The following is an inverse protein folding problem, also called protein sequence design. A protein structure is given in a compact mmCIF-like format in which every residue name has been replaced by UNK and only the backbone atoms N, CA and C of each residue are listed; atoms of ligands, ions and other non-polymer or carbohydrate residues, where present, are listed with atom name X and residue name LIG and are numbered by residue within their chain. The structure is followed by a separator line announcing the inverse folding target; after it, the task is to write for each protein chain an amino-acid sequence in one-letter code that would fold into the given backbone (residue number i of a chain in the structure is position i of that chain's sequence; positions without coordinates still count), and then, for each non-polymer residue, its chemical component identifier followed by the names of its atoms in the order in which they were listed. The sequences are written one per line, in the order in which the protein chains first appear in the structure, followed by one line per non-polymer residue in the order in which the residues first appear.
data_IF_128377358903
#
_entry.id   IF_128377358903
#
_cell.length_a   1.000
_cell.length_b   1.000
_cell.length_c   1.000
_cell.angle_alpha   90.00
_cell.angle_beta   90.00
_cell.angle_gamma   90.00
#
_symmetry.space_group_name_H-M   'P 1'
#
loop_
_entity.id
_entity.type
_entity.pdbx_description
1 polymer ?
#
# COMPACT_ATOMS: atom_id res chain seq x y z
N UNK A 1 36.51 29.09 -0.32
CA UNK A 1 36.91 29.59 0.84
C UNK A 1 35.53 28.62 2.18
N UNK A 2 36.18 28.21 2.86
CA UNK A 2 35.66 27.11 3.73
C UNK A 2 34.68 27.65 4.54
N UNK A 3 33.73 27.43 5.35
CA UNK A 3 32.62 27.72 6.47
C UNK A 3 32.16 26.36 7.14
N UNK A 4 32.84 25.77 7.74
CA UNK A 4 32.43 25.16 9.26
C UNK A 4 31.84 25.85 9.80
N UNK A 5 30.31 25.22 9.91
CA UNK A 5 30.03 25.29 11.18
C UNK A 5 29.90 24.27 12.19
N UNK A 6 30.16 24.57 13.64
CA UNK A 6 30.00 23.67 14.44
C UNK A 6 28.29 23.53 15.00
N UNK A 7 28.24 22.09 15.80
CA UNK A 7 28.13 21.32 17.04
C UNK A 7 26.83 22.70 18.10
N UNK A 8 26.09 22.16 18.59
CA UNK A 8 25.82 22.33 20.11
C UNK A 8 24.78 21.03 20.26
N UNK A 9 25.05 20.05 20.85
CA UNK A 9 24.73 19.86 22.26
C UNK A 9 23.71 20.27 23.16
N UNK A 10 23.02 19.54 24.21
CA UNK A 10 22.38 19.55 25.66
C UNK A 10 20.77 18.91 25.26
N UNK A 11 21.06 17.62 25.57
CA UNK A 11 21.11 17.07 27.20
C UNK A 11 20.10 17.84 27.92
N UNK A 12 18.41 17.17 28.56
CA UNK A 12 18.25 17.43 29.82
C UNK A 12 17.39 16.10 30.60
N UNK A 13 18.13 15.12 31.34
CA UNK A 13 17.62 14.06 32.35
C UNK A 13 16.74 14.98 33.09
N UNK A 14 15.13 14.01 33.20
CA UNK A 14 14.47 14.38 34.50
C UNK A 14 13.49 13.20 34.97
N UNK A 15 14.73 12.88 35.81
CA UNK A 15 14.31 11.74 36.67
C UNK A 15 13.03 11.94 37.66
N UNK A 16 12.02 11.79 37.59
CA UNK A 16 10.99 12.46 39.19
C UNK A 16 10.56 10.70 39.76
N UNK A 17 11.50 10.16 40.77
CA UNK A 17 11.05 9.77 41.65
C UNK A 17 9.79 10.03 42.44
N UNK A 18 8.65 9.31 42.87
CA UNK A 18 7.53 9.39 43.97
C UNK A 18 6.98 8.01 44.48
N UNK A 19 7.64 8.06 45.50
CA UNK A 19 7.71 6.73 45.67
C UNK A 19 6.03 7.26 46.80
N UNK A 20 5.26 5.72 46.69
CA UNK A 20 4.14 5.86 47.97
C UNK A 20 2.64 5.42 47.67
N UNK A 21 2.23 4.86 48.39
CA UNK A 21 1.23 3.87 48.77
C UNK A 21 0.17 3.02 48.36
N UNK A 22 0.68 1.87 49.39
CA UNK A 22 -0.51 0.62 49.25
C UNK A 22 -1.92 0.94 49.30
N UNK A 23 -2.57 0.48 48.03
CA UNK A 23 -4.00 0.12 48.18
C UNK A 23 -4.16 -1.34 47.48
N UNK A 24 -4.46 -2.23 48.21
CA UNK A 24 -5.00 -3.35 47.56
C UNK A 24 -6.46 -2.70 46.73
N UNK A 25 -6.71 -3.09 46.01
CA UNK A 25 -7.66 -2.89 45.08
C UNK A 25 -7.48 -3.83 43.89
N UNK A 26 -9.04 -4.96 44.02
CA UNK A 26 -8.33 -6.71 43.34
C UNK A 26 -9.22 -5.69 41.85
N UNK A 27 -8.45 -5.79 41.13
CA UNK A 27 -8.24 -5.35 39.77
C UNK A 27 -8.16 -6.89 39.01
N UNK A 28 -9.32 -7.01 38.14
CA UNK A 28 -9.87 -8.27 37.21
C UNK A 28 -8.75 -7.73 36.51
N UNK A 29 -7.74 -9.31 35.70
CA UNK A 29 -6.81 -8.66 34.72
C UNK A 29 -8.10 -8.15 33.68
N UNK A 30 -7.62 -6.81 32.78
CA UNK A 30 -8.10 -6.41 31.96
C UNK A 30 -7.43 -7.40 30.93
N UNK A 31 -8.28 -7.99 29.76
CA UNK A 31 -7.31 -8.59 29.38
C UNK A 31 -6.72 -7.66 28.36
N UNK A 32 -4.99 -7.81 28.80
CA UNK A 32 -4.52 -7.20 27.25
C UNK A 32 -5.08 -7.39 26.06
N UNK A 33 -5.07 -6.20 25.71
CA UNK A 33 -5.68 -5.76 24.47
C UNK A 33 -4.29 -6.01 23.63
N UNK A 34 -4.03 -7.09 22.57
CA UNK A 34 -3.09 -7.52 22.10
C UNK A 34 -2.94 -6.57 20.80
N UNK A 35 -1.68 -5.87 21.40
CA UNK A 35 -1.29 -4.79 20.38
C UNK A 35 -1.04 -5.86 18.70
N UNK A 36 -1.84 -5.05 17.57
CA UNK A 36 -1.54 -5.65 16.31
C UNK A 36 -0.06 -5.92 16.16
N UNK A 37 0.60 -7.07 16.35
CA UNK A 37 1.40 -7.66 15.94
C UNK A 37 1.70 -6.69 14.63
N UNK A 38 3.16 -6.51 14.33
CA UNK A 38 3.86 -6.13 13.15
C UNK A 38 3.13 -6.78 11.87
N UNK A 39 2.33 -6.62 11.24
CA UNK A 39 1.93 -6.94 10.28
C UNK A 39 3.18 -6.71 9.19
N UNK A 40 3.95 -8.26 9.24
CA UNK A 40 4.90 -8.95 8.49
C UNK A 40 4.30 -8.36 6.97
N UNK A 41 5.03 -6.85 6.40
CA UNK A 41 4.49 -6.96 4.80
C UNK A 41 4.54 -7.73 4.05
N UNK A 42 4.16 -8.46 3.86
CA UNK A 42 3.82 -9.72 2.73
C UNK A 42 3.80 -8.49 1.43
N UNK A 43 5.38 -7.86 1.25
CA UNK A 43 5.21 -7.61 -0.54
C UNK A 43 4.51 -8.50 -1.30
N UNK A 44 3.59 -8.16 -1.83
CA UNK A 44 3.20 -8.86 -2.92
C UNK A 44 3.83 -8.51 -4.10
N UNK A 45 4.68 -9.47 -4.84
CA UNK A 45 5.56 -9.48 -5.76
C UNK A 45 5.28 -9.36 -7.02
N UNK A 46 4.43 -9.29 -8.34
CA UNK A 46 4.76 -9.88 -9.53
C UNK A 46 6.18 -10.00 -10.12
N UNK A 47 5.93 -11.49 -10.46
CA UNK A 47 7.26 -11.65 -11.52
C UNK A 47 6.53 -11.39 -12.87
N UNK A 48 7.60 -11.00 -14.18
CA UNK A 48 7.40 -11.02 -15.41
C UNK A 48 6.13 -11.59 -15.75
N UNK A 49 6.29 -12.84 -15.34
CA UNK A 49 5.46 -13.83 -16.18
C UNK A 49 4.22 -14.15 -15.95
N UNK A 50 4.16 -13.18 -14.45
CA UNK A 50 2.68 -13.17 -13.99
C UNK A 50 1.59 -11.95 -14.45
N UNK A 51 2.52 -10.78 -14.65
CA UNK A 51 2.10 -9.88 -15.60
C UNK A 51 1.42 -9.90 -17.16
N UNK A 52 2.52 -11.00 -17.61
CA UNK A 52 1.96 -11.57 -18.93
C UNK A 52 0.95 -12.29 -18.73
N UNK A 53 0.54 -13.38 -17.99
CA UNK A 53 -0.31 -13.87 -17.78
C UNK A 53 -2.02 -13.08 -17.03
N UNK A 54 -1.78 -12.33 -16.50
CA UNK A 54 -2.78 -11.43 -16.19
C UNK A 54 -3.05 -10.20 -17.38
N UNK A 55 -2.06 -9.90 -18.21
CA UNK A 55 -2.63 -9.41 -19.67
C UNK A 55 -3.33 -10.17 -20.42
N UNK A 56 -3.21 -11.53 -20.69
CA UNK A 56 -3.86 -12.79 -21.69
C UNK A 56 -5.35 -13.02 -20.83
N UNK A 57 -5.30 -12.55 -19.83
CA UNK A 57 -6.56 -12.57 -18.62
C UNK A 57 -8.02 -11.43 -19.63
N UNK A 58 -6.73 -10.40 -18.87
CA UNK A 58 -7.66 -8.78 -19.42
C UNK A 58 -7.75 -8.80 -20.67
N UNK A 59 -7.16 -9.14 -21.53
CA UNK A 59 -7.43 -9.11 -23.47
C UNK A 59 -8.51 -10.54 -23.53
N UNK A 60 -8.33 -12.08 -22.95
CA UNK A 60 -9.84 -12.75 -22.97
C UNK A 60 -11.20 -12.05 -22.49
N UNK A 61 -10.93 -11.38 -21.77
CA UNK A 61 -12.03 -10.32 -20.72
C UNK A 61 -12.58 -9.16 -21.74
N UNK A 62 -11.93 -9.06 -22.51
CA UNK A 62 -11.87 -7.59 -23.24
C UNK A 62 -11.91 -6.23 -22.72
N UNK A 63 -11.03 -6.24 -21.58
CA UNK A 63 -10.00 -5.08 -20.87
C UNK A 63 -8.75 -4.98 -21.35
N UNK A 64 -8.87 -4.81 -22.53
CA UNK A 64 -7.47 -4.07 -23.41
C UNK A 64 -6.98 -3.01 -22.85
N UNK A 65 -7.53 -2.26 -22.12
CA UNK A 65 -6.62 -1.27 -21.46
C UNK A 65 -5.81 -1.63 -20.32
N UNK A 66 -6.23 -2.57 -19.26
CA UNK A 66 -5.39 -3.78 -18.33
C UNK A 66 -4.82 -4.19 -19.42
N UNK A 67 -4.62 -4.83 -20.44
CA UNK A 67 -3.84 -6.23 -20.49
C UNK A 67 -3.27 -5.38 -21.10
N UNK A 68 -3.12 -4.04 -22.13
CA UNK A 68 -1.95 -3.24 -22.29
C UNK A 68 -1.49 -2.63 -21.26
N UNK A 69 -1.46 -2.42 -20.04
CA UNK A 69 -1.11 -2.15 -19.01
C UNK A 69 0.17 -2.80 -18.07
N UNK A 70 -0.96 -4.17 -17.95
CA UNK A 70 -0.03 -5.42 -17.44
C UNK A 70 0.97 -6.07 -18.38
N UNK A 71 0.81 -5.92 -20.11
CA UNK A 71 2.13 -6.14 -20.59
C UNK A 71 3.35 -5.29 -21.20
N UNK A 72 3.15 -4.03 -20.41
CA UNK A 72 3.88 -2.79 -20.13
C UNK A 72 4.66 -3.71 -18.31
N UNK A 73 3.93 -3.55 -17.79
CA UNK A 73 4.30 -3.67 -16.74
C UNK A 73 5.30 -5.65 -16.18
N UNK A 74 4.85 -6.26 -17.52
CA UNK A 74 5.58 -7.33 -17.87
C UNK A 74 7.36 -6.63 -18.76
N UNK A 75 7.31 -5.69 -19.46
CA UNK A 75 8.25 -5.32 -19.99
C UNK A 75 9.23 -4.89 -18.88
N UNK A 76 8.44 -3.86 -18.07
CA UNK A 76 9.55 -3.35 -17.02
C UNK A 76 10.04 -4.18 -16.30
N UNK A 77 9.79 -5.03 -15.69
CA UNK A 77 9.80 -5.99 -14.40
C UNK A 77 10.95 -7.54 -15.45
N UNK A 78 10.87 -7.02 -16.51
CA UNK A 78 11.88 -7.74 -17.79
C UNK A 78 13.20 -7.12 -17.13
N UNK A 79 13.43 -5.41 -17.61
CA UNK A 79 14.22 -4.59 -18.27
C UNK A 79 15.07 -4.03 -16.88
N UNK A 80 13.84 -4.32 -15.08
CA UNK A 80 14.56 -3.58 -14.58
C UNK A 80 14.02 -2.22 -14.39
N UNK A 81 13.96 -1.69 -12.59
CA UNK A 81 12.96 -0.54 -12.63
C UNK A 81 13.93 0.65 -12.67
N UNK A 82 15.56 0.23 -13.55
CA UNK A 82 16.05 1.58 -14.18
C UNK A 82 16.44 1.85 -15.03
N UNK A 83 15.11 1.51 -16.21
CA UNK A 83 14.82 1.88 -17.05
C UNK A 83 14.14 3.85 -16.86
N UNK A 84 14.69 4.53 -16.80
CA UNK A 84 14.19 5.65 -16.70
C UNK A 84 13.68 6.22 -18.04
N UNK A 85 12.49 5.50 -18.28
CA UNK A 85 11.61 6.24 -19.65
C UNK A 85 10.89 7.34 -19.03
N UNK A 86 11.15 8.48 -19.17
CA UNK A 86 10.08 9.36 -18.57
C UNK A 86 8.83 9.00 -19.75
N UNK A 87 8.55 8.13 -19.18
CA UNK A 87 7.20 8.00 -20.19
C UNK A 87 5.75 8.86 -18.92
N UNK A 88 5.95 10.43 -19.60
CA UNK A 88 4.30 11.12 -19.38
C UNK A 88 3.24 9.88 -19.06
N UNK A 89 2.57 9.71 -18.35
CA UNK A 89 1.65 8.34 -18.11
C UNK A 89 2.23 7.14 -17.52
N UNK A 90 2.85 7.03 -16.75
CA UNK A 90 3.90 5.97 -16.61
C UNK A 90 2.92 5.57 -14.69
N UNK A 91 2.38 6.50 -14.33
CA UNK A 91 1.58 6.71 -12.75
C UNK A 91 0.28 5.76 -13.48
N UNK A 92 -0.42 6.37 -14.57
CA UNK A 92 -1.68 5.59 -15.35
C UNK A 92 -1.88 4.23 -15.62
N UNK A 93 -0.85 3.82 -16.26
CA UNK A 93 -0.34 2.55 -16.48
C UNK A 93 -0.02 1.66 -14.85
N UNK A 94 0.24 1.88 -13.86
CA UNK A 94 0.79 1.64 -12.77
C UNK A 94 -0.47 1.34 -12.44
N UNK A 95 -1.35 2.28 -12.29
CA UNK A 95 -2.75 1.96 -11.66
C UNK A 95 -3.54 1.68 -12.54
N UNK A 96 -3.49 1.30 -13.84
CA UNK A 96 -4.55 0.22 -14.68
C UNK A 96 -3.93 -0.74 -14.27
N UNK A 97 -2.39 -1.62 -14.24
CA UNK A 97 -2.03 -2.87 -14.25
C UNK A 97 -2.62 -2.98 -12.62
N UNK A 98 -2.15 -2.15 -11.95
CA UNK A 98 -3.20 -2.58 -10.11
C UNK A 98 -4.23 -2.64 -10.14
N UNK A 99 -5.21 -1.96 -11.11
CA UNK A 99 -6.75 -2.38 -11.06
C UNK A 99 -7.18 -3.57 -11.73
N UNK A 100 -6.07 -4.20 -12.80
CA UNK A 100 -6.29 -5.07 -13.00
C UNK A 100 -5.69 -6.47 -12.86
N UNK A 101 -4.46 -6.35 -11.61
CA UNK A 101 -4.47 -7.11 -10.67
C UNK A 101 -5.71 -7.25 -9.42
N UNK A 102 -6.41 -6.75 -9.04
CA UNK A 102 -7.54 -6.70 -8.14
C UNK A 102 -8.41 -7.68 -8.90
N UNK A 103 -8.84 -7.24 -10.44
CA UNK A 103 -10.40 -7.74 -11.12
C UNK A 103 -9.73 -9.27 -10.93
N UNK A 104 -8.33 -9.51 -11.56
CA UNK A 104 -7.97 -11.14 -12.17
C UNK A 104 -6.79 -11.81 -11.53
N UNK A 105 -6.38 -11.57 -10.25
CA UNK A 105 -5.57 -11.94 -10.00
C UNK A 105 -5.98 -11.68 -8.39
N UNK A 106 -7.36 -11.47 -7.64
CA UNK A 106 -7.53 -10.97 -6.11
C UNK A 106 -6.84 -12.27 -5.57
N UNK A 107 -6.59 -13.70 -5.72
CA UNK A 107 -6.31 -14.88 -5.02
C UNK A 107 -5.00 -14.47 -4.21
N UNK A 108 -4.61 -13.88 -5.36
CA UNK A 108 -2.46 -13.38 -4.85
C UNK A 108 -2.90 -12.34 -3.77
N UNK A 109 -3.85 -11.80 -3.89
CA UNK A 109 -3.79 -10.34 -2.57
C UNK A 109 -3.66 -10.88 -1.29
N UNK A 110 -3.28 -10.41 -0.20
CA UNK A 110 -3.16 -10.74 1.10
C UNK A 110 -4.85 -11.09 1.41
N UNK A 111 -5.01 -11.84 2.71
CA UNK A 111 -6.45 -12.75 2.08
C UNK A 111 -7.40 -11.80 3.02
N UNK A 112 -6.98 -10.74 4.01
CA UNK A 112 -7.70 -9.44 4.41
C UNK A 112 -8.11 -8.62 3.26
N UNK A 113 -7.21 -8.19 2.53
CA UNK A 113 -7.14 -7.56 1.31
C UNK A 113 -8.64 -8.34 0.19
N UNK A 114 -8.20 -9.47 -0.02
CA UNK A 114 -9.00 -9.80 -1.05
C UNK A 114 -11.06 -10.09 -1.11
N UNK A 115 -11.58 -9.74 0.34
CA UNK A 115 -13.13 -9.47 0.13
C UNK A 115 -12.95 -8.07 -0.50
N UNK A 116 -12.36 -7.09 -0.41
CA UNK A 116 -12.30 -6.22 -1.11
C UNK A 116 -11.75 -6.15 -2.43
N UNK A 117 -11.03 -6.58 -2.86
CA UNK A 117 -9.93 -6.55 -4.26
C UNK A 117 -11.62 -5.38 -5.17
N UNK A 118 -12.19 -5.91 -5.37
CA UNK A 118 -13.15 -5.12 -6.28
C UNK A 118 -13.69 -4.00 -5.77
N UNK A 119 -13.92 -3.60 -4.48
CA UNK A 119 -14.26 -1.95 -4.45
C UNK A 119 -13.17 -1.30 -3.93
N UNK A 120 -11.56 -1.81 -4.03
CA UNK A 120 -10.58 -1.48 -4.30
C UNK A 120 -9.93 -0.77 -5.55
N UNK A 121 -10.49 -1.82 -6.80
CA UNK A 121 -10.56 -1.69 -8.11
C UNK A 121 -11.14 -0.59 -8.31
N UNK A 122 -12.98 -0.39 -8.29
CA UNK A 122 -13.72 0.56 -8.22
C UNK A 122 -13.39 1.61 -7.78
N UNK A 123 -12.90 2.00 -6.39
CA UNK A 123 -12.52 2.82 -5.80
C UNK A 123 -10.96 3.72 -6.84
N UNK A 124 -10.05 3.10 -7.23
CA UNK A 124 -8.89 3.87 -7.70
C UNK A 124 -9.35 4.49 -9.21
N UNK A 125 -9.92 3.58 -10.09
CA UNK A 125 -11.09 4.21 -11.17
C UNK A 125 -12.02 5.42 -10.89
N UNK A 126 -12.37 5.32 -9.52
CA UNK A 126 -12.94 6.74 -9.20
C UNK A 126 -12.08 7.72 -9.08
N UNK A 127 -11.27 7.59 -9.14
CA UNK A 127 -9.96 8.81 -8.15
C UNK A 127 -9.16 9.12 -9.74
N UNK A 128 -8.08 10.59 -9.71
CA UNK A 128 -7.51 10.48 -10.38
C UNK A 128 -6.08 9.98 -9.51
N UNK A 129 -4.98 9.42 -10.21
CA UNK A 129 -3.91 9.28 -9.86
C UNK A 129 -3.89 7.73 -8.59
N UNK A 130 -3.06 7.71 -7.43
CA UNK A 130 -2.88 6.60 -6.62
C UNK A 130 -2.38 6.93 -5.34
N UNK A 131 -2.90 7.98 -4.44
CA UNK A 131 -2.97 8.69 -3.49
C UNK A 131 -4.06 8.12 -2.26
N UNK A 132 -3.19 8.08 -1.07
CA UNK A 132 -3.77 7.33 -0.16
C UNK A 132 -5.19 8.33 0.42
N UNK A 133 -5.54 9.78 0.67
CA UNK A 133 -6.39 10.35 0.87
C UNK A 133 -7.06 10.20 0.14
N UNK A 134 -7.48 10.35 -1.27
CA UNK A 134 -8.64 10.14 -2.10
C UNK A 134 -8.82 8.76 -2.02
N UNK A 135 -7.74 7.68 -1.72
CA UNK A 135 -8.46 5.72 -2.24
C UNK A 135 -9.48 5.88 -0.97
N UNK A 136 -8.68 6.10 0.29
CA UNK A 136 -9.27 6.34 1.90
C UNK A 136 -10.87 6.41 1.96
N UNK A 137 -10.96 7.77 0.93
CA UNK A 137 -11.89 8.50 1.23
C UNK A 137 -13.63 7.86 -0.04
N UNK A 138 -12.63 7.39 -0.86
CA UNK A 138 -13.20 6.76 -1.84
C UNK A 138 -14.01 5.04 -1.13
N UNK A 139 -13.39 4.63 -0.70
CA UNK A 139 -13.73 2.97 0.17
C UNK A 139 -14.43 3.66 1.03
N UNK A 140 -14.23 4.33 2.06
CA UNK A 140 -15.65 4.99 3.16
C UNK A 140 -16.50 5.20 2.27
N UNK A 141 -16.66 5.96 1.11
CA UNK A 141 -17.83 5.93 0.77
C UNK A 141 -18.64 5.25 0.16
N UNK A 142 -18.13 3.88 -0.28
CA UNK A 142 -18.29 2.33 -0.51
C UNK A 142 -18.88 1.56 0.77
N UNK A 143 -18.20 1.87 1.88
CA UNK A 143 -18.92 1.32 3.19
C UNK A 143 -18.13 0.54 3.86
N UNK A 144 -16.60 0.90 3.23
CA UNK A 144 -15.63 0.23 4.27
C UNK A 144 -15.34 1.06 5.38
N UNK A 145 -15.31 0.32 6.66
CA UNK A 145 -14.49 1.25 7.97
C UNK A 145 -13.66 1.62 7.61
N UNK A 146 -13.40 2.97 7.95
CA UNK A 146 -12.36 4.17 8.19
C UNK A 146 -11.07 3.67 8.13
N UNK A 147 -10.69 2.72 9.17
CA UNK A 147 -9.63 2.19 9.98
C UNK A 147 -9.00 1.67 8.62
N UNK A 148 -10.28 0.05 8.53
CA UNK A 148 -9.92 -0.53 7.25
C UNK A 148 -9.69 -0.01 5.68
N UNK A 149 -10.03 0.80 6.09
CA UNK A 149 -9.87 1.75 4.46
C UNK A 149 -8.78 2.83 4.50
N UNK A 150 -8.33 2.89 5.74
CA UNK A 150 -6.99 3.62 5.78
C UNK A 150 -5.97 2.70 5.32
N UNK A 151 -6.35 1.59 5.86
CA UNK A 151 -4.73 0.22 6.11
C UNK A 151 -4.80 -0.34 4.60
N UNK A 152 -5.90 -0.20 3.69
CA UNK A 152 -5.44 -0.85 2.44
C UNK A 152 -5.33 0.57 1.42
N UNK A 153 -5.58 1.21 1.48
CA UNK A 153 -4.89 2.76 0.87
C UNK A 153 -3.29 2.50 0.81
N UNK A 154 -3.34 2.48 1.84
CA UNK A 154 -1.81 2.34 2.62
C UNK A 154 -0.79 1.39 1.59
N UNK A 155 -1.65 0.18 1.50
CA UNK A 155 -1.00 -0.87 1.23
C UNK A 155 -1.18 -0.79 -0.24
N UNK A 156 -2.34 -0.40 -1.20
CA UNK A 156 -1.77 -0.04 -2.33
C UNK A 156 -1.27 0.92 -3.15
N UNK A 157 -0.53 1.85 -2.15
CA UNK A 157 -0.26 2.89 -2.83
C UNK A 157 1.42 2.44 -2.23
N UNK A 158 1.46 1.70 -1.33
CA UNK A 158 2.74 0.75 -0.91
C UNK A 158 3.38 -0.44 -2.47
N UNK A 159 2.02 -1.10 -2.13
CA UNK A 159 1.95 -2.03 -3.96
C UNK A 159 2.41 -1.17 -4.84
N UNK A 160 1.63 -0.37 -5.58
CA UNK A 160 1.91 0.81 -6.13
C UNK A 160 3.16 1.06 -6.71
N UNK A 161 3.88 1.89 -5.78
CA UNK A 161 5.38 2.44 -5.57
C UNK A 161 6.27 1.21 -5.92
N UNK A 162 6.21 -0.17 -5.98
CA UNK A 162 7.16 -0.89 -6.30
C UNK A 162 7.52 -0.77 -7.43
N UNK A 163 6.59 -0.42 -8.53
CA UNK A 163 6.63 -0.34 -10.00
C UNK A 163 7.35 0.62 -10.53
N UNK A 164 7.29 2.11 -9.79
CA UNK A 164 7.49 2.72 -9.65
C UNK A 164 6.69 4.68 -9.47
N UNK A 165 7.68 5.40 -9.43
CA UNK A 165 6.84 6.82 -9.02
C UNK A 165 5.43 6.81 -9.58
N UNK A 166 4.81 7.46 -8.40
CA UNK A 166 2.89 6.75 -8.67
C UNK A 166 2.87 8.71 -8.59
#
# INVERSE_FOLDING_TARGET
MKRRIHLTTASALALVLATGTTGVANATPVTESEAPSVVSIVTFTMTEQDWQNLAAKAEQAGDLDSAIAASKMAQRTKNGTNSIIEERGIASWIKKAVIAALKYESHRLPKWIQPYATKIAYALESIEGMAELPLTAALIKMGVDGGTAAQMAHYMVLFASTFGPI
#
